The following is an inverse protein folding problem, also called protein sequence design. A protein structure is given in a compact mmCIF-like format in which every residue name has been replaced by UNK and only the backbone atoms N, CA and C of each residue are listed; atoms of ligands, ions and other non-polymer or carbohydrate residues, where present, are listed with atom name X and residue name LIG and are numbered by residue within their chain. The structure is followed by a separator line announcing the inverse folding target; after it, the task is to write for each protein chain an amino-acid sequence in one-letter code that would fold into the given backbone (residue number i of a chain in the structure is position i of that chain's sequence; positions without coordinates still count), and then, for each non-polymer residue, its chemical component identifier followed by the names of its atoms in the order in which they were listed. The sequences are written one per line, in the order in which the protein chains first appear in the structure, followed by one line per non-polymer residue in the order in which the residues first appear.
data_IF_469683827672
#
_entry.id   IF_469683827672
#
_cell.length_a   1.000
_cell.length_b   1.000
_cell.length_c   1.000
_cell.angle_alpha   90.00
_cell.angle_beta   90.00
_cell.angle_gamma   90.00
#
_symmetry.space_group_name_H-M   'P 1'
#
loop_
_entity.id
_entity.type
_entity.pdbx_description
1 polymer ?
#
# COMPACT_ATOMS: atom_id res chain seq x y z
N UNK A 1 20.93 6.53 14.17
CA UNK A 1 20.98 6.30 12.91
C UNK A 1 19.97 7.38 12.19
N UNK A 2 20.36 7.99 11.06
CA UNK A 2 19.72 9.52 10.97
C UNK A 2 18.75 9.15 10.14
N UNK A 3 17.70 9.82 10.19
CA UNK A 3 16.19 9.97 9.42
C UNK A 3 16.42 10.67 8.26
N UNK A 4 15.69 9.14 7.37
CA UNK A 4 15.46 9.27 6.30
C UNK A 4 13.95 9.95 5.69
N UNK A 5 13.63 10.62 4.91
CA UNK A 5 12.63 11.07 4.40
C UNK A 5 11.26 11.75 5.26
N UNK A 6 11.73 12.88 6.10
CA UNK A 6 11.26 13.94 6.33
C UNK A 6 10.14 14.39 4.90
N UNK A 7 9.69 14.26 4.09
CA UNK A 7 8.65 14.79 3.55
C UNK A 7 7.31 14.14 3.56
N UNK A 8 7.09 13.63 5.04
CA UNK A 8 5.88 12.96 5.19
C UNK A 8 4.61 13.39 6.35
N UNK A 9 4.75 14.59 6.46
CA UNK A 9 4.01 15.47 7.38
C UNK A 9 2.81 16.19 7.16
N UNK A 10 1.65 15.63 6.58
CA UNK A 10 0.44 16.95 6.31
C UNK A 10 -0.86 15.76 6.10
N UNK A 11 -1.01 14.77 5.88
CA UNK A 11 -1.97 14.24 5.97
C UNK A 11 -1.99 12.71 6.39
N UNK A 12 -1.47 12.60 7.95
CA UNK A 12 -0.66 11.72 9.19
C UNK A 12 -1.80 10.51 8.59
N UNK A 13 -1.54 9.71 8.06
CA UNK A 13 -1.29 8.17 8.00
C UNK A 13 -1.33 7.61 6.65
N UNK A 14 -2.08 7.94 5.41
CA UNK A 14 -1.70 7.15 4.24
C UNK A 14 -0.52 7.80 3.46
N UNK A 15 0.28 6.64 2.57
CA UNK A 15 0.86 6.70 2.07
C UNK A 15 0.83 6.87 0.37
N UNK A 16 1.44 7.84 -0.11
CA UNK A 16 1.03 7.83 -2.11
C UNK A 16 0.49 6.62 -1.90
N UNK A 17 1.19 5.54 -2.11
CA UNK A 17 0.54 4.18 -2.70
C UNK A 17 -0.59 4.34 -2.43
N UNK A 18 -1.35 3.80 -0.91
CA UNK A 18 -2.24 3.81 -0.26
C UNK A 18 -3.62 5.25 -1.23
N UNK A 19 -2.62 6.48 -1.38
CA UNK A 19 -3.99 7.14 -1.95
C UNK A 19 -4.23 6.92 -3.72
N UNK A 20 -2.99 6.16 -4.07
CA UNK A 20 -2.87 6.14 -5.50
C UNK A 20 -3.99 4.81 -6.16
N UNK A 21 -4.20 3.70 -4.33
CA UNK A 21 -5.12 2.89 -4.68
C UNK A 21 -6.59 3.27 -4.70
N UNK A 22 -6.76 4.13 -3.62
CA UNK A 22 -7.98 5.16 -3.21
C UNK A 22 -8.45 5.39 -4.05
N UNK A 23 -7.78 6.02 -5.21
CA UNK A 23 -8.32 6.80 -6.56
C UNK A 23 -8.34 5.88 -7.45
N UNK A 24 -7.70 4.84 -7.53
CA UNK A 24 -7.80 3.94 -8.64
C UNK A 24 -6.94 4.49 -9.76
N UNK A 25 -5.80 4.83 -9.58
CA UNK A 25 -5.23 5.36 -10.03
C UNK A 25 -3.89 4.19 -10.80
N UNK A 26 -4.20 3.08 -11.89
CA UNK A 26 -3.37 2.44 -12.31
C UNK A 26 -1.92 2.09 -12.44
N UNK A 27 -2.13 3.43 -13.44
CA UNK A 27 -0.95 3.99 -13.74
C UNK A 27 0.41 3.98 -12.96
N UNK A 28 -0.25 5.30 -11.80
CA UNK A 28 0.25 5.85 -10.98
C UNK A 28 0.83 4.51 -9.78
N UNK A 29 0.07 3.44 -9.57
CA UNK A 29 0.44 2.09 -8.90
C UNK A 29 1.48 1.83 -9.08
N UNK A 30 1.41 1.80 -10.51
CA UNK A 30 2.76 0.60 -11.56
C UNK A 30 3.66 1.16 -11.11
N UNK A 31 4.10 2.42 -11.60
CA UNK A 31 5.17 3.60 -11.45
C UNK A 31 5.45 3.48 -9.74
N UNK A 32 4.68 3.68 -8.65
CA UNK A 32 5.14 3.49 -7.48
C UNK A 32 5.83 2.34 -7.24
N UNK A 33 5.35 1.37 -7.48
CA UNK A 33 5.83 0.04 -6.99
C UNK A 33 7.41 -0.31 -7.78
N UNK A 34 7.32 -0.01 -8.92
CA UNK A 34 8.37 0.27 -9.80
C UNK A 34 9.60 1.44 -8.96
N UNK A 35 9.54 2.37 -8.48
CA UNK A 35 9.71 2.95 -7.58
C UNK A 35 10.37 2.23 -6.67
N UNK A 36 10.06 1.12 -6.05
CA UNK A 36 10.50 0.47 -4.77
C UNK A 36 10.35 1.31 -3.84
N UNK A 37 9.02 1.80 -3.83
CA UNK A 37 8.45 2.72 -2.65
C UNK A 37 8.34 1.77 -1.44
N UNK A 38 8.24 2.11 -0.19
CA UNK A 38 7.80 1.31 0.91
C UNK A 38 6.10 0.90 0.59
N UNK A 39 5.94 -0.43 0.48
CA UNK A 39 4.79 -1.32 0.29
C UNK A 39 3.88 -1.91 1.46
N UNK A 40 4.98 -1.53 2.70
CA UNK A 40 4.27 -2.61 3.94
C UNK A 40 3.68 -1.65 4.63
N UNK A 41 4.06 -0.39 4.14
CA UNK A 41 3.32 1.31 5.38
C UNK A 41 2.01 0.84 5.53
N UNK A 42 1.70 0.99 6.92
CA UNK A 42 0.18 0.92 7.26
C UNK A 42 -0.24 2.22 7.55
N UNK A 43 -1.80 2.08 7.49
CA UNK A 43 -2.36 3.87 7.42
C UNK A 43 -3.39 4.03 9.26
N UNK A 44 -3.71 4.89 9.38
CA UNK A 44 -4.25 5.07 11.29
C UNK A 44 -4.73 3.88 10.96
N UNK A 45 -5.56 3.20 10.61
CA UNK A 45 -6.38 1.92 10.78
C UNK A 45 -5.60 0.16 10.80
N UNK A 46 -4.43 0.68 11.10
CA UNK A 46 -3.47 -0.35 10.72
C UNK A 46 -3.76 -1.16 9.47
N UNK A 47 -4.12 -0.10 8.40
CA UNK A 47 -4.82 -1.48 7.23
C UNK A 47 -3.19 -0.72 6.00
N UNK A 48 -3.45 -1.81 5.59
CA UNK A 48 -1.74 -1.69 3.84
C UNK A 48 -2.90 -1.32 3.03
N UNK A 49 -1.87 -1.31 1.91
CA UNK A 49 -2.55 -1.37 0.70
C UNK A 49 -3.67 -1.76 0.25
N UNK A 50 -3.14 -3.46 0.36
CA UNK A 50 -4.73 -4.51 0.14
C UNK A 50 -5.39 -4.49 0.76
N UNK A 51 -5.76 -3.90 2.03
CA UNK A 51 -6.85 -3.92 2.58
C UNK A 51 -7.82 -2.79 1.94
N UNK A 52 -7.39 -2.09 1.82
CA UNK A 52 -7.82 -0.57 0.85
C UNK A 52 -8.33 -1.10 -0.28
N UNK A 53 -7.44 -1.95 -1.30
CA UNK A 53 -7.83 -2.52 -2.74
C UNK A 53 -8.66 -3.15 -2.16
N UNK A 54 -8.92 -4.14 -1.28
CA UNK A 54 -10.42 -5.04 -1.18
C UNK A 54 -11.31 -4.67 -0.64
N UNK A 55 -11.12 -3.39 0.32
CA UNK A 55 -12.46 -2.71 1.26
C UNK A 55 -13.05 -2.09 0.06
N UNK A 56 -12.57 -1.67 -1.67
CA UNK A 56 -12.91 -0.99 -2.55
C UNK A 56 -13.80 -1.92 -3.39
N UNK A 57 -13.72 -3.18 -3.13
CA UNK A 57 -14.04 -4.74 -3.63
C UNK A 57 -12.87 -4.27 -5.23
N UNK A 58 -11.80 -3.92 -5.17
CA UNK A 58 -11.03 -3.49 -6.93
C UNK A 58 -10.34 -4.30 -7.24
N UNK A 59 -10.90 -5.74 -7.73
CA UNK A 59 -10.41 -7.00 -8.10
C UNK A 59 -9.05 -6.64 -9.42
N UNK A 60 -8.85 -5.87 -9.94
CA UNK A 60 -7.63 -4.95 -10.93
C UNK A 60 -6.94 -5.01 -9.85
N UNK A 61 -6.65 -3.47 -9.35
CA UNK A 61 -5.58 -2.97 -8.34
C UNK A 61 -5.29 -4.16 -7.62
N UNK A 62 -6.16 -4.99 -6.82
CA UNK A 62 -5.60 -6.03 -5.80
C UNK A 62 -4.89 -7.52 -6.74
N UNK A 63 -5.28 -7.93 -7.80
CA UNK A 63 -4.13 -8.11 -8.59
C UNK A 63 -3.32 -7.64 -9.14
N UNK A 64 -3.16 -6.52 -9.32
CA UNK A 64 -1.98 -6.07 -9.89
C UNK A 64 -0.98 -5.65 -8.41
N UNK A 65 -1.33 -5.42 -7.43
CA UNK A 65 -0.31 -5.41 -6.38
C UNK A 65 0.24 -6.91 -6.05
N UNK A 66 -0.79 -8.07 -6.17
CA UNK A 66 -0.10 -9.37 -5.89
C UNK A 66 0.53 -9.72 -6.69
N UNK A 67 0.50 -9.47 -8.09
CA UNK A 67 1.47 -9.71 -9.33
C UNK A 67 3.06 -8.89 -9.23
N UNK A 68 2.86 -7.59 -8.78
CA UNK A 68 3.89 -6.85 -8.39
C UNK A 68 4.85 -7.76 -6.89
N UNK A 69 4.41 -7.84 -6.31
CA UNK A 69 4.41 -8.87 -4.68
C UNK A 69 5.25 -9.48 -5.26
N UNK A 70 4.88 -10.76 -6.52
CA UNK A 70 6.50 -11.81 -6.98
C UNK A 70 7.35 -11.73 -6.92
N UNK A 71 7.39 -10.06 -7.93
CA UNK A 71 8.52 -9.47 -8.77
C UNK A 71 9.25 -8.21 -7.79
N UNK A 72 8.43 -7.83 -6.61
CA UNK A 72 9.59 -7.32 -5.82
C UNK A 72 10.19 -8.09 -4.86
N UNK A 73 11.47 -7.18 -4.21
CA UNK A 73 12.56 -8.11 -3.35
C UNK A 73 12.06 -7.59 -2.10
N UNK A 74 11.19 -6.67 -1.29
CA UNK A 74 10.04 -6.49 -0.29
C UNK A 74 9.00 -7.11 -0.62
N UNK A 75 8.26 -8.12 0.53
CA UNK A 75 7.23 -8.38 0.19
C UNK A 75 6.12 -7.99 0.90
N UNK A 76 4.94 -7.52 -0.07
CA UNK A 76 3.82 -7.08 1.02
C UNK A 76 3.09 -8.50 1.70
N UNK A 77 3.45 -7.84 3.45
CA UNK A 77 2.32 -8.63 4.20
C UNK A 77 0.86 -8.66 3.73
N UNK A 78 1.03 -9.88 3.17
CA UNK A 78 -0.56 -10.13 2.63
C UNK A 78 -1.45 -10.31 3.43
N UNK A 79 -0.99 -11.12 4.68
CA UNK A 79 -2.33 -11.14 6.02
C UNK A 79 -1.78 -10.33 7.45
N UNK A 80 -1.55 -9.21 7.22
CA UNK A 80 -1.03 -8.12 7.85
C UNK A 80 -2.93 -7.84 8.56
N UNK A 81 -2.72 -7.68 10.11
CA UNK A 81 -3.91 -7.21 10.74
C UNK A 81 -4.12 -6.22 11.04
N UNK A 82 -5.26 -5.12 10.29
CA UNK A 82 -5.84 -4.33 10.84
C UNK A 82 -6.09 -4.26 12.60
N UNK A 83 -6.73 -2.69 12.93
CA UNK A 83 -7.04 -2.49 14.07
C UNK A 83 -8.32 -3.89 14.81
N UNK A 84 -9.07 -4.11 13.66
CA UNK A 84 -10.23 -5.32 13.93
C UNK A 84 -9.84 -6.11 13.88
N UNK A 85 -8.80 -6.60 13.42
CA UNK A 85 -7.62 -8.23 13.38
C UNK A 85 -8.78 -8.75 12.45
N UNK A 86 -8.69 -7.95 11.43
CA UNK A 86 -9.22 -8.57 9.92
C UNK A 86 -7.53 -8.24 8.85
N UNK A 87 -7.76 -9.37 8.15
CA UNK A 87 -6.59 -9.40 6.88
C UNK A 87 -7.33 -8.59 5.72
N UNK A 88 -6.53 -8.31 5.06
CA UNK A 88 -6.76 -7.52 3.48
C UNK A 88 -7.58 -8.58 2.95
#
# INVERSE_FOLDING_TARGET
MQYKSDSNRMIKSYTILHLAVLNNQVETIKLLLEMGVPINELDLTHENVLHKAASMLNAEVLELLLQYNQKLEQKLNINAFNLKLETP
#
